data_IF_192797988267
#
_entry.id   IF_192797988267
#
_cell.length_a   1.000
_cell.length_b   1.000
_cell.length_c   1.000
_cell.angle_alpha   90.00
_cell.angle_beta   90.00
_cell.angle_gamma   90.00
#
_symmetry.space_group_name_H-M   'P 1'
#
loop_
_entity.id
_entity.type
_entity.pdbx_description
1 polymer ?
#
# COMPACT_ATOMS: atom_id res chain seq x y z
N UNK A 1 20.22 -42.39 48.41
CA UNK A 1 20.03 -40.89 48.23
C UNK A 1 19.71 -40.40 47.54
N UNK A 2 18.53 -39.43 48.29
CA UNK A 2 17.42 -38.47 48.04
C UNK A 2 17.63 -37.31 47.41
N UNK A 3 18.46 -36.70 46.56
CA UNK A 3 18.05 -35.38 46.30
C UNK A 3 17.28 -34.61 46.05
N UNK A 4 16.63 -34.50 47.31
CA UNK A 4 15.32 -33.92 46.94
C UNK A 4 15.13 -32.41 46.50
N UNK A 5 13.94 -32.37 45.52
CA UNK A 5 13.67 -31.78 44.67
C UNK A 5 13.35 -29.84 45.59
N UNK A 6 14.24 -29.28 45.85
CA UNK A 6 14.05 -28.14 46.24
C UNK A 6 13.14 -27.04 45.62
N UNK A 7 11.76 -26.95 45.72
CA UNK A 7 11.15 -26.37 44.72
C UNK A 7 11.52 -24.72 45.10
N UNK A 8 11.51 -23.84 44.23
CA UNK A 8 12.13 -22.07 44.16
C UNK A 8 11.31 -22.17 45.66
N UNK A 9 11.06 -20.98 46.40
CA UNK A 9 10.07 -20.33 47.51
C UNK A 9 10.39 -19.24 46.51
N UNK A 10 9.24 -19.17 46.08
CA UNK A 10 8.75 -17.52 45.19
C UNK A 10 7.84 -16.86 45.94
N UNK A 11 8.65 -15.65 46.15
CA UNK A 11 8.28 -14.86 47.44
C UNK A 11 7.01 -13.96 47.02
N UNK A 12 6.76 -13.61 47.92
CA UNK A 12 4.61 -12.69 48.06
C UNK A 12 5.08 -11.72 47.25
N UNK A 13 6.30 -10.66 47.44
CA UNK A 13 6.52 -9.64 46.41
C UNK A 13 6.88 -10.03 44.35
N UNK A 14 6.96 -11.24 44.69
CA UNK A 14 7.30 -11.85 43.68
C UNK A 14 6.00 -11.92 42.55
N UNK A 15 5.21 -13.12 43.38
CA UNK A 15 4.04 -13.29 43.09
C UNK A 15 2.73 -12.27 42.97
N UNK A 16 3.10 -11.25 43.87
CA UNK A 16 2.18 -9.94 43.47
C UNK A 16 2.38 -9.10 41.90
N UNK A 17 4.28 -8.71 41.84
CA UNK A 17 4.66 -8.31 40.34
C UNK A 17 3.85 -9.12 39.19
N UNK A 18 3.91 -10.74 39.22
CA UNK A 18 3.65 -11.48 38.21
C UNK A 18 2.26 -11.58 38.11
N UNK A 19 1.47 -11.33 39.18
CA UNK A 19 -0.37 -11.04 38.93
C UNK A 19 -0.44 -9.69 38.38
N UNK A 20 0.63 -9.23 38.79
CA UNK A 20 0.08 -7.45 37.55
C UNK A 20 0.81 -7.38 36.30
N UNK A 21 1.97 -8.07 36.31
CA UNK A 21 2.36 -8.03 34.88
C UNK A 21 1.13 -9.17 33.84
N UNK A 22 0.94 -10.11 34.66
CA UNK A 22 0.08 -11.14 33.71
C UNK A 22 -1.47 -10.12 33.55
N UNK A 23 -2.22 -9.50 34.52
CA UNK A 23 -3.25 -8.62 34.23
C UNK A 23 -3.16 -7.57 33.03
N UNK A 24 -1.94 -6.81 32.66
CA UNK A 24 -1.29 -5.94 31.69
C UNK A 24 -1.30 -6.43 30.92
N UNK A 25 -0.84 -7.93 30.62
CA UNK A 25 -0.79 -8.71 29.08
C UNK A 25 -1.76 -9.17 28.89
N UNK A 26 -2.53 -9.52 29.56
CA UNK A 26 -4.22 -9.66 29.68
C UNK A 26 -5.33 -8.71 28.63
N UNK A 27 -4.76 -6.92 29.49
CA UNK A 27 -5.59 -5.94 29.13
C UNK A 27 -4.65 -5.53 27.57
N UNK A 28 -3.37 -5.68 27.62
CA UNK A 28 -3.25 -5.19 26.05
C UNK A 28 -3.46 -6.28 25.10
N UNK A 29 -3.84 -7.27 25.32
CA UNK A 29 -4.29 -8.28 24.58
C UNK A 29 -5.61 -8.60 23.87
N UNK A 30 -6.77 -7.45 25.00
CA UNK A 30 -7.79 -7.51 24.59
C UNK A 30 -7.71 -6.11 23.99
N UNK A 31 -6.57 -4.98 23.70
CA UNK A 31 -6.71 -3.96 23.35
C UNK A 31 -6.38 -4.40 22.20
N UNK A 32 -5.26 -5.49 21.70
CA UNK A 32 -5.21 -5.43 20.22
C UNK A 32 -5.95 -5.89 19.77
N UNK A 33 -6.75 -7.44 20.36
CA UNK A 33 -8.00 -7.65 19.40
C UNK A 33 -8.84 -7.08 19.34
N UNK A 34 -9.45 -6.21 19.91
CA UNK A 34 -10.59 -4.68 19.65
C UNK A 34 -9.78 -3.50 18.40
N UNK A 35 -8.74 -3.64 18.59
CA UNK A 35 -7.79 -2.87 17.70
C UNK A 35 -8.01 -3.34 15.89
N UNK A 36 -7.64 -5.13 16.09
CA UNK A 36 -7.39 -5.97 14.90
C UNK A 36 -8.89 -6.48 14.60
N UNK A 37 -9.87 -6.27 15.26
CA UNK A 37 -11.60 -6.54 14.67
C UNK A 37 -11.98 -5.19 14.74
N UNK A 38 -11.47 -3.88 14.68
CA UNK A 38 -12.47 -2.55 14.20
C UNK A 38 -11.45 -2.82 12.77
N UNK A 39 -10.09 -2.48 12.82
CA UNK A 39 -9.32 -2.56 11.35
C UNK A 39 -9.67 -3.42 10.21
N UNK A 40 -10.63 -4.83 10.63
CA UNK A 40 -10.70 -5.99 9.57
C UNK A 40 -12.53 -5.59 9.35
N UNK A 41 -13.04 -4.77 9.98
CA UNK A 41 -14.39 -4.05 9.97
C UNK A 41 -14.14 -3.23 8.79
N UNK A 42 -13.36 -1.92 9.10
CA UNK A 42 -12.64 -0.96 7.99
C UNK A 42 -12.30 -1.60 6.63
N UNK A 43 -11.34 -2.72 6.58
CA UNK A 43 -10.54 -2.97 5.54
C UNK A 43 -12.28 -3.70 4.79
N UNK A 44 -12.99 -4.61 5.43
CA UNK A 44 -14.05 -4.94 4.62
C UNK A 44 -15.11 -3.96 4.06
N UNK A 45 -15.72 -3.00 4.61
CA UNK A 45 -16.14 -1.81 4.17
C UNK A 45 -15.44 -1.47 2.80
N UNK A 46 -14.53 -1.27 3.23
CA UNK A 46 -12.99 -0.41 1.70
C UNK A 46 -13.33 -1.58 0.60
N UNK A 47 -13.14 -2.84 0.83
CA UNK A 47 -13.05 -3.65 -0.47
C UNK A 47 -14.28 -3.98 -0.79
N UNK A 48 -15.25 -3.79 -0.53
CA UNK A 48 -16.92 -4.07 -0.74
C UNK A 48 -17.20 -2.36 -1.52
N UNK A 49 -17.00 -1.10 -1.13
CA UNK A 49 -16.86 0.01 -1.82
C UNK A 49 -15.91 0.40 -3.23
N UNK A 50 -14.66 -0.52 -3.26
CA UNK A 50 -13.90 -0.62 -4.16
C UNK A 50 -14.76 -1.98 -5.31
N UNK A 51 -15.03 -2.80 -4.49
CA UNK A 51 -15.63 -3.82 -5.44
C UNK A 51 -17.14 -2.85 -6.35
N UNK A 52 -17.64 -2.13 -5.74
CA UNK A 52 -18.64 -1.59 -6.42
C UNK A 52 -17.96 -0.42 -7.40
N UNK A 53 -17.30 0.42 -7.26
CA UNK A 53 -16.74 1.51 -7.84
C UNK A 53 -16.04 0.62 -9.04
N UNK A 54 -15.07 -0.18 -8.78
CA UNK A 54 -14.83 -0.80 -10.15
C UNK A 54 -15.24 -1.87 -10.89
N UNK A 55 -16.40 -2.30 -10.21
CA UNK A 55 -17.15 -3.26 -11.04
C UNK A 55 -18.25 -2.28 -12.04
N UNK A 56 -18.46 -0.81 -11.53
CA UNK A 56 -18.96 -0.18 -12.33
C UNK A 56 -17.95 0.35 -13.63
N UNK A 57 -17.00 0.57 -13.74
CA UNK A 57 -15.66 0.29 -14.50
C UNK A 57 -15.80 -0.72 -15.55
N UNK A 58 -15.93 -1.92 -15.15
CA UNK A 58 -16.07 -3.03 -15.63
C UNK A 58 -14.43 -3.94 -15.41
N UNK A 59 -14.15 -3.71 -14.54
CA UNK A 59 -12.53 -3.61 -13.95
C UNK A 59 -13.17 -4.47 -12.32
N UNK A 60 -12.06 -5.42 -12.39
CA UNK A 60 -11.86 -6.06 -10.34
C UNK A 60 -10.50 -6.02 -10.45
N UNK A 61 -10.31 -5.53 -8.67
CA UNK A 61 -9.47 -5.81 -8.15
C UNK A 61 -8.44 -6.56 -8.44
N UNK A 62 -6.91 -6.59 -8.35
CA UNK A 62 -5.86 -7.76 -8.66
C UNK A 62 -5.42 -7.34 -7.82
N UNK A 63 -4.94 -8.61 -6.78
CA UNK A 63 -3.83 -8.64 -5.77
C UNK A 63 -2.32 -8.44 -6.27
N UNK A 64 -1.86 -7.42 -5.64
CA UNK A 64 0.11 -6.87 -5.51
C UNK A 64 0.04 -7.97 -4.17
N UNK A 65 1.47 -8.71 -4.09
CA UNK A 65 1.96 -8.63 -2.49
C UNK A 65 2.05 -7.23 -2.37
N UNK A 66 1.93 -7.73 -0.55
CA UNK A 66 1.86 -6.52 0.65
C UNK A 66 3.60 -6.25 1.18
N UNK A 67 4.48 -5.82 -0.17
CA UNK A 67 5.88 -5.66 0.13
C UNK A 67 5.98 -4.20 -0.32
N UNK A 68 7.28 -3.83 0.28
CA UNK A 68 7.69 -2.25 0.28
C UNK A 68 7.88 -2.07 -1.54
N UNK A 69 7.20 -2.92 -2.54
CA UNK A 69 7.53 -2.57 -3.90
C UNK A 69 6.01 -2.56 -4.35
N UNK A 70 4.61 -3.07 -3.70
CA UNK A 70 3.66 -2.92 -4.00
C UNK A 70 3.28 -1.70 -5.07
N UNK A 71 3.53 -0.57 -4.73
CA UNK A 71 3.11 0.85 -6.14
C UNK A 71 3.77 0.42 -7.18
N UNK A 72 4.98 0.09 -7.29
CA UNK A 72 5.64 -0.26 -8.72
C UNK A 72 5.18 -1.91 -9.46
N UNK A 73 5.07 -2.57 -8.26
CA UNK A 73 4.75 -3.78 -9.14
C UNK A 73 3.13 -3.99 -9.72
N UNK A 74 2.28 -3.00 -8.77
CA UNK A 74 1.02 -2.12 -9.60
C UNK A 74 1.20 -1.66 -11.17
N UNK A 75 2.07 -0.76 -10.76
CA UNK A 75 2.38 -0.39 -12.48
C UNK A 75 2.94 -1.44 -13.42
N UNK A 76 4.10 -2.03 -12.31
CA UNK A 76 4.28 -2.96 -13.17
C UNK A 76 3.46 -4.11 -14.38
N UNK A 77 2.58 -4.29 -13.89
CA UNK A 77 1.08 -5.02 -13.85
C UNK A 77 0.54 -4.49 -14.78
N UNK A 78 -0.13 -3.65 -14.89
CA UNK A 78 -0.27 -2.65 -15.96
C UNK A 78 0.34 -2.61 -17.42
N UNK A 79 1.36 -2.32 -17.27
CA UNK A 79 2.52 -2.16 -18.59
C UNK A 79 1.81 -3.06 -19.51
N UNK A 80 2.24 -2.98 -20.41
CA UNK A 80 1.99 -3.85 -22.07
C UNK A 80 3.48 -4.41 -22.39
N UNK A 81 4.75 -3.80 -21.35
CA UNK A 81 5.89 -4.50 -22.50
C UNK A 81 6.66 -4.89 -20.70
N UNK A 82 7.28 -5.73 -21.44
CA UNK A 82 8.28 -6.37 -19.64
C UNK A 82 9.49 -5.09 -19.04
N UNK A 83 9.09 -4.61 -17.85
CA UNK A 83 9.87 -4.11 -17.13
C UNK A 83 10.08 -4.13 -16.06
N UNK A 84 11.63 -4.37 -15.02
CA UNK A 84 11.51 -5.23 -14.05
C UNK A 84 11.20 -3.59 -12.89
N UNK A 85 11.05 -4.10 -11.64
CA UNK A 85 10.49 -3.23 -10.60
C UNK A 85 11.97 -2.06 -10.08
N UNK A 86 12.64 -2.66 -9.96
CA UNK A 86 14.74 -2.09 -10.22
C UNK A 86 14.38 -1.69 -11.30
N UNK A 87 14.16 -1.58 -12.57
CA UNK A 87 13.81 -0.60 -13.58
C UNK A 87 13.03 0.50 -13.70
N UNK A 88 11.76 0.18 -13.13
CA UNK A 88 11.12 1.40 -12.40
C UNK A 88 11.26 2.45 -11.82
N UNK A 89 11.86 2.11 -10.48
CA UNK A 89 12.50 2.48 -9.53
C UNK A 89 13.62 3.67 -10.00
N UNK A 90 14.74 2.80 -10.59
CA UNK A 90 15.86 3.73 -11.27
C UNK A 90 15.34 4.88 -11.87
N UNK A 91 14.41 4.58 -13.16
CA UNK A 91 13.72 5.43 -14.06
C UNK A 91 12.86 6.77 -13.94
N UNK A 92 12.13 6.43 -12.35
CA UNK A 92 11.58 6.88 -11.22
C UNK A 92 12.41 8.41 -10.80
N UNK A 93 13.85 7.58 -10.04
CA UNK A 93 14.64 8.48 -9.38
C UNK A 93 15.50 9.75 -10.46
N UNK A 94 15.77 8.72 -11.75
CA UNK A 94 16.44 9.70 -13.09
C UNK A 94 15.58 10.91 -13.47
N UNK A 95 14.44 10.72 -13.40
CA UNK A 95 13.56 11.50 -13.54
C UNK A 95 13.47 12.47 -12.13
N UNK A 96 13.60 12.21 -11.38
CA UNK A 96 13.12 13.36 -10.36
C UNK A 96 14.40 13.80 -10.10
N UNK A 97 15.60 13.45 -10.40
CA UNK A 97 17.23 14.10 -10.16
C UNK A 97 17.09 14.91 -11.45
N UNK A 98 16.96 15.32 -12.49
CA UNK A 98 16.75 16.11 -13.64
C UNK A 98 15.16 16.98 -13.67
N UNK A 99 14.65 16.71 -12.35
CA UNK A 99 13.47 17.84 -12.57
C UNK A 99 13.73 18.33 -11.28
N UNK A 100 14.25 18.74 -10.49
CA UNK A 100 13.99 18.22 -8.69
C UNK A 100 13.13 19.67 -8.33
N UNK A 101 13.53 20.79 -9.10
CA UNK A 101 12.64 22.06 -8.72
C UNK A 101 11.17 21.71 -8.58
N UNK A 102 10.54 21.08 -9.49
CA UNK A 102 9.31 20.40 -9.77
C UNK A 102 8.81 19.52 -8.49
N UNK A 103 9.35 18.87 -8.11
CA UNK A 103 9.27 18.24 -6.97
C UNK A 103 9.58 18.65 -5.41
N UNK A 104 10.96 19.37 -5.16
CA UNK A 104 11.36 19.91 -4.22
C UNK A 104 10.20 20.43 -3.06
N UNK A 105 9.02 21.51 -4.19
CA UNK A 105 8.04 21.97 -2.82
C UNK A 105 7.04 21.09 -2.22
N UNK A 106 6.91 20.21 -3.09
CA UNK A 106 6.15 18.97 -2.15
C UNK A 106 6.82 17.93 -1.59
N UNK A 107 7.97 17.63 -1.73
CA UNK A 107 9.07 16.89 -0.65
C UNK A 107 8.86 17.02 0.84
N UNK A 108 8.82 16.73 2.19
CA UNK A 108 8.31 17.14 3.29
C UNK A 108 9.62 15.54 4.05
N UNK A 109 10.62 15.89 4.58
CA UNK A 109 11.26 15.57 5.35
C UNK A 109 10.88 14.95 6.33
N UNK A 110 10.38 13.29 7.01
CA UNK A 110 9.71 12.72 7.90
C UNK A 110 10.46 12.95 9.45
N UNK A 111 11.43 13.19 9.24
CA UNK A 111 12.69 13.48 10.15
C UNK A 111 12.75 15.09 10.80
N UNK A 112 12.56 16.22 9.90
CA UNK A 112 13.02 17.40 9.57
C UNK A 112 11.84 18.06 9.38
N UNK A 113 11.22 18.80 10.39
CA UNK A 113 10.32 20.16 10.32
C UNK A 113 10.73 21.46 9.63
N UNK A 114 11.95 21.44 8.99
CA UNK A 114 12.12 22.49 8.55
C UNK A 114 11.90 22.32 6.76
N UNK A 115 12.79 23.21 6.42
CA UNK A 115 12.49 23.68 4.91
C UNK A 115 13.91 22.65 4.19
N UNK A 116 12.89 21.67 3.46
CA UNK A 116 13.95 20.32 2.63
C UNK A 116 15.00 21.00 2.08
N UNK A 117 15.98 20.43 2.22
CA UNK A 117 17.10 21.07 1.03
C UNK A 117 17.19 19.99 -0.47
N UNK A 118 17.97 20.78 -1.44
CA UNK A 118 18.38 19.59 -2.47
C UNK A 118 18.84 18.74 -2.29
N UNK A 119 20.20 18.81 -1.14
CA UNK A 119 20.67 17.50 -0.76
C UNK A 119 19.85 16.66 -0.08
N UNK A 120 18.76 16.74 0.95
CA UNK A 120 17.95 15.99 1.47
C UNK A 120 17.19 15.13 0.32
N UNK A 121 16.56 15.86 -0.79
CA UNK A 121 16.10 15.00 -1.42
C UNK A 121 16.51 13.81 -2.83
N UNK A 122 18.41 14.53 -2.82
CA UNK A 122 19.11 13.41 -3.35
C UNK A 122 19.08 12.34 -2.68
N UNK A 123 19.11 12.51 -1.65
CA UNK A 123 19.61 11.09 -0.47
C UNK A 123 17.87 10.25 -0.61
N UNK A 124 17.01 11.03 -0.43
CA UNK A 124 15.36 10.50 -0.83
C UNK A 124 15.83 9.75 -2.21
N UNK A 125 16.24 10.22 -3.36
CA UNK A 125 16.11 9.97 -4.58
C UNK A 125 17.63 8.13 -4.32
N UNK A 126 18.26 9.04 -4.06
CA UNK A 126 19.05 7.23 -3.61
C UNK A 126 18.35 6.30 -2.75
N UNK A 127 17.42 6.29 -2.03
CA UNK A 127 17.13 5.75 -1.24
C UNK A 127 15.98 4.84 -1.65
N UNK A 128 15.50 5.36 -2.84
CA UNK A 128 13.75 5.02 -3.77
C UNK A 128 14.91 3.62 -4.34
N UNK A 129 16.24 4.25 -4.90
CA UNK A 129 16.83 2.48 -5.64
C UNK A 129 17.10 1.64 -4.66
N UNK A 130 18.36 1.92 -3.59
CA UNK A 130 18.73 1.13 -3.03
C UNK A 130 18.37 0.48 -1.74
N UNK A 131 16.66 1.18 -1.47
CA UNK A 131 16.17 0.62 0.02
C UNK A 131 14.59 0.46 -0.55
N UNK A 132 13.90 -0.73 0.26
CA UNK A 132 12.74 -0.97 -0.11
C UNK A 132 11.90 0.08 0.62
N UNK A 133 11.41 1.36 0.09
CA UNK A 133 11.18 2.39 0.24
C UNK A 133 9.40 2.11 -0.08
N UNK A 134 8.39 2.50 0.38
CA UNK A 134 7.52 2.71 -0.13
C UNK A 134 6.98 4.02 -1.18
N UNK A 135 6.73 3.47 -2.51
CA UNK A 135 6.57 4.51 -3.02
C UNK A 135 4.95 5.41 -2.44
N UNK A 136 4.69 6.85 -2.84
CA UNK A 136 3.85 7.33 -3.09
C UNK A 136 3.48 8.62 -4.30
N UNK A 137 3.03 9.54 -3.94
CA UNK A 137 2.29 10.55 -5.05
C UNK A 137 3.57 11.49 -5.94
N UNK A 138 4.88 11.76 -5.31
CA UNK A 138 6.25 11.81 -5.55
C UNK A 138 6.34 11.16 -6.89
N UNK A 139 6.48 9.66 -6.40
CA UNK A 139 7.44 8.63 -7.45
C UNK A 139 5.88 8.34 -9.03
N UNK A 140 4.60 8.31 -7.89
CA UNK A 140 3.60 8.29 -9.00
C UNK A 140 3.70 9.71 -10.41
N UNK A 141 3.72 10.52 -9.67
CA UNK A 141 4.13 11.76 -10.42
C UNK A 141 5.43 11.65 -11.89
N UNK A 142 6.39 11.40 -11.03
CA UNK A 142 7.51 11.13 -12.10
C UNK A 142 7.09 9.85 -12.96
N UNK A 143 6.49 8.60 -12.67
CA UNK A 143 6.52 7.60 -13.64
C UNK A 143 5.10 8.09 -14.22
N UNK A 144 4.81 8.51 -14.04
CA UNK A 144 3.82 9.20 -15.18
C UNK A 144 4.27 10.28 -16.36
N UNK A 145 5.42 10.89 -16.10
CA UNK A 145 5.99 11.94 -16.87
C UNK A 145 7.12 10.32 -17.80
N UNK A 146 7.49 9.42 -17.08
CA UNK A 146 8.54 8.42 -17.50
C UNK A 146 8.08 7.50 -18.93
N UNK A 147 6.82 6.71 -18.35
CA UNK A 147 5.83 6.49 -19.12
C UNK A 147 5.23 7.20 -20.50
N UNK A 148 5.23 8.33 -20.26
CA UNK A 148 4.16 9.55 -20.60
C UNK A 148 2.91 8.85 -20.64
N UNK A 149 2.03 8.51 -19.98
CA UNK A 149 0.64 7.77 -19.37
C UNK A 149 0.28 8.58 -18.00
N UNK A 150 -1.33 8.80 -18.35
CA UNK A 150 -1.72 8.87 -17.05
C UNK A 150 -2.09 7.74 -15.73
N UNK A 151 -1.78 8.12 -14.57
CA UNK A 151 -2.39 6.73 -13.36
C UNK A 151 -3.50 7.32 -13.18
N UNK A 152 -4.28 6.86 -13.36
CA UNK A 152 -5.58 6.93 -12.64
C UNK A 152 -5.53 6.22 -10.85
N UNK A 153 -5.91 6.70 -10.00
CA UNK A 153 -5.83 5.57 -8.82
C UNK A 153 -7.42 6.22 -7.77
N UNK A 154 -7.43 5.10 -7.66
CA UNK A 154 -8.91 4.45 -7.04
C UNK A 154 -8.77 4.20 -5.63
N UNK A 155 -10.14 4.98 -4.90
CA UNK A 155 -9.82 4.56 -3.36
C UNK A 155 -10.80 4.99 -3.13
N UNK A 156 -11.63 3.98 -1.73
CA UNK A 156 -12.69 3.70 -1.59
C UNK A 156 -13.78 5.43 -1.03
N UNK A 157 -13.23 6.28 0.27
CA UNK A 157 -13.81 7.03 0.54
C UNK A 157 -13.65 8.18 0.13
N UNK A 158 -12.51 7.87 -1.29
CA UNK A 158 -12.34 10.11 -1.64
C UNK A 158 -12.39 9.70 -3.36
N UNK A 159 -12.75 11.13 -4.03
CA UNK A 159 -12.67 10.35 -5.59
C UNK A 159 -11.57 10.28 -5.88
N UNK A 160 -11.49 9.56 -7.30
CA UNK A 160 -10.65 8.76 -8.11
C UNK A 160 -10.04 10.31 -8.47
N UNK A 161 -8.75 10.34 -8.64
CA UNK A 161 -7.84 11.25 -9.18
C UNK A 161 -6.45 10.63 -10.10
N UNK A 162 -6.20 11.09 -10.91
CA UNK A 162 -5.68 11.14 -12.15
C UNK A 162 -4.25 11.94 -12.11
N UNK A 163 -3.17 11.53 -12.17
CA UNK A 163 -2.19 12.00 -12.30
C UNK A 163 -1.59 11.66 -13.87
N UNK A 164 -0.78 12.85 -14.24
CA UNK A 164 -0.16 13.22 -15.55
C UNK A 164 -1.78 13.35 -16.64
N UNK A 165 -2.73 13.84 -16.31
CA UNK A 165 -3.39 13.96 -17.28
C UNK A 165 -2.85 15.01 -18.51
N UNK A 166 -1.46 15.62 -18.65
CA UNK A 166 -1.34 16.05 -19.71
C UNK A 166 -1.12 15.07 -20.74
N UNK A 167 -1.19 13.87 -20.89
CA UNK A 167 -0.77 12.65 -21.43
C UNK A 167 -2.18 12.09 -21.89
N UNK A 168 -2.47 11.66 -23.23
CA UNK A 168 -3.42 11.14 -23.99
C UNK A 168 -3.42 9.89 -24.10
N UNK A 169 -2.64 9.13 -23.11
CA UNK A 169 -2.60 7.88 -23.61
C UNK A 169 -3.74 6.92 -22.76
N UNK A 170 -3.77 5.63 -22.90
CA UNK A 170 -5.10 4.87 -21.66
C UNK A 170 -4.49 4.87 -20.15
N UNK A 171 -4.82 5.63 -19.58
CA UNK A 171 -4.18 5.48 -17.83
C UNK A 171 -3.90 3.84 -17.50
N UNK A 172 -3.46 4.06 -17.00
CA UNK A 172 -2.79 3.08 -15.61
C UNK A 172 -3.45 3.20 -14.60
N UNK A 173 -4.41 1.86 -14.58
CA UNK A 173 -5.56 2.14 -13.31
C UNK A 173 -4.71 1.35 -11.77
N UNK A 174 -4.90 2.09 -10.64
CA UNK A 174 -4.25 1.56 -9.76
C UNK A 174 -5.23 1.65 -8.34
N UNK A 175 -5.35 0.63 -7.64
CA UNK A 175 -6.36 1.17 -6.54
C UNK A 175 -5.58 1.01 -5.25
N UNK A 176 -5.64 2.05 -4.36
CA UNK A 176 -4.94 2.62 -3.07
C UNK A 176 -6.17 2.22 -2.00
N UNK A 177 -5.59 1.38 -1.20
CA UNK A 177 -6.14 1.06 -0.26
C UNK A 177 -5.68 1.20 1.18
N UNK A 178 -6.32 2.32 1.94
CA UNK A 178 -5.88 2.27 3.64
C UNK A 178 -5.67 1.27 4.47
N UNK A 179 -6.37 0.53 4.39
CA UNK A 179 -6.52 -0.86 5.62
C UNK A 179 -6.15 -1.87 5.13
N UNK A 180 -5.46 -2.18 3.55
CA UNK A 180 -5.58 -3.99 3.30
C UNK A 180 -3.90 -4.50 3.39
N UNK A 181 -3.05 -3.53 5.12
CA UNK A 181 -2.31 -4.43 5.24
C UNK A 181 -2.23 -4.27 7.07
N UNK A 182 -1.56 -5.51 7.27
CA UNK A 182 -0.53 -4.77 9.32
C UNK A 182 -0.32 -3.73 9.29
N UNK A 183 -0.02 -3.37 8.23
CA UNK A 183 1.23 -2.12 8.12
C UNK A 183 0.77 -0.62 7.74
N UNK A 184 -0.64 -0.87 7.21
CA UNK A 184 -1.17 -0.04 6.73
C UNK A 184 -1.56 0.31 5.58
N UNK A 185 -1.36 1.30 4.55
CA UNK A 185 -1.76 1.96 3.31
C UNK A 185 -1.05 0.40 2.14
N UNK A 186 -1.52 0.69 0.76
CA UNK A 186 -1.30 -0.45 0.37
C UNK A 186 -1.95 -0.15 -1.28
N UNK A 187 -1.26 -0.45 -2.09
CA UNK A 187 -1.52 -0.26 -4.41
C UNK A 187 -1.82 -1.44 -4.48
N UNK A 188 -2.71 -2.19 -5.27
CA UNK A 188 -3.09 -3.08 -6.00
C UNK A 188 -3.43 -2.63 -7.30
N UNK A 189 -3.83 -3.75 -8.32
CA UNK A 189 -3.74 -3.42 -9.86
C UNK A 189 -5.19 -3.45 -10.07
N UNK A 190 -5.43 -3.43 -11.38
CA UNK A 190 -6.82 -3.89 -11.68
C UNK A 190 -6.85 -4.70 -12.70
N UNK A 191 -7.20 -5.43 -13.54
CA UNK A 191 -7.69 -6.38 -14.39
C UNK A 191 -9.38 -6.27 -15.25
N UNK A 192 -9.23 -6.58 -16.52
CA UNK A 192 -10.49 -6.53 -16.82
C UNK A 192 -11.67 -7.52 -16.02
N UNK A 193 -13.41 -6.83 -15.72
CA UNK A 193 -13.84 -8.15 -15.42
C UNK A 193 -14.22 -9.14 -16.12
N UNK A 194 -13.91 -10.15 -16.08
CA UNK A 194 -14.25 -11.55 -16.70
C UNK A 194 -15.40 -11.82 -17.25
N UNK A 195 -15.23 -11.30 -18.38
CA UNK A 195 -16.87 -11.58 -19.08
C UNK A 195 -17.64 -13.36 -18.80
N UNK A 196 -18.11 -13.15 -17.86
CA UNK A 196 -18.83 -14.27 -17.22
C UNK A 196 -20.18 -14.94 -18.11
N UNK A 197 -19.36 -15.26 -19.41
CA UNK A 197 -20.22 -16.14 -19.49
C UNK A 197 -21.99 -15.29 -19.69
N UNK A 198 -22.29 -14.69 -20.75
CA UNK A 198 -24.12 -14.45 -21.21
C UNK A 198 -24.38 -15.47 -22.38
N UNK A 199 -24.06 -16.73 -21.82
CA UNK A 199 -24.69 -17.93 -22.67
C UNK A 199 -26.05 -18.13 -21.89
N UNK A 200 -26.84 -17.23 -21.94
CA UNK A 200 -27.82 -16.97 -21.43
C UNK A 200 -28.74 -17.17 -22.69
N UNK A 201 -29.42 -18.43 -23.12
CA UNK A 201 -29.84 -18.93 -24.35
C UNK A 201 -30.80 -17.74 -24.98
N UNK A 202 -30.63 -17.14 -26.50
CA UNK A 202 -31.52 -16.65 -26.75
C UNK A 202 -33.35 -16.91 -26.76
N UNK A 203 -34.25 -16.30 -26.43
CA UNK A 203 -35.23 -17.03 -26.42
C UNK A 203 -35.77 -17.12 -27.89
N UNK A 204 -36.19 -18.26 -28.65
CA UNK A 204 -36.50 -18.64 -29.75
C UNK A 204 -37.68 -18.40 -29.85
N UNK A 205 -37.84 -17.17 -30.50
CA UNK A 205 -39.41 -15.86 -31.15
C UNK A 205 -39.72 -17.01 -32.16
N UNK A 206 -40.68 -17.46 -32.40
CA UNK A 206 -41.50 -18.41 -33.19
C UNK A 206 -40.79 -18.82 -34.37
#
# INVERSE_FOLDING_TARGET
MNLENQHPHISRAQKRREKREAMVREWQERILLAEMEHLASFRQEEEEKLATILGAKYLEMKDIPADSHCMYRAIQDQLVFSMTVEGLRRRTTDYMRKHVDDFLPFFSNPETDDTCTRDDFMTYCDNIVHRPSWGGQLELRALSHVLQTPIEVIQANSPTWVIGEEYHKKPLTLVYLHYACSLGEHYNSVKPLAAGAASGAAPRLF
#
